data_IF_167514302703
#
_entry.id   IF_167514302703
#
_cell.length_a   1.000
_cell.length_b   1.000
_cell.length_c   1.000
_cell.angle_alpha   90.00
_cell.angle_beta   90.00
_cell.angle_gamma   90.00
#
_symmetry.space_group_name_H-M   'P 1'
#
loop_
_entity.id
_entity.type
_entity.pdbx_description
1 polymer ?
#
# COMPACT_ATOMS: atom_id res chain seq x y z
N UNK A 1 18.06 16.90 -10.89
CA UNK A 1 17.16 16.88 -9.68
C UNK A 1 16.67 15.99 -9.26
N UNK A 2 17.27 15.25 -8.13
CA UNK A 2 16.45 14.05 -7.65
C UNK A 2 15.55 14.43 -7.22
N UNK A 3 13.90 13.89 -7.45
CA UNK A 3 12.92 13.57 -7.23
C UNK A 3 12.50 12.13 -6.35
N UNK A 4 12.27 12.16 -5.48
CA UNK A 4 11.26 10.85 -4.68
C UNK A 4 10.09 10.71 -5.73
N UNK A 5 10.54 9.28 -6.05
CA UNK A 5 8.91 8.77 -7.07
C UNK A 5 8.36 7.76 -6.26
N UNK A 6 7.07 7.82 -6.14
CA UNK A 6 7.23 6.77 -5.64
C UNK A 6 6.93 5.29 -6.65
N UNK A 7 6.22 4.78 -6.02
CA UNK A 7 6.44 3.54 -6.75
C UNK A 7 5.06 3.33 -7.55
N UNK A 8 4.82 3.14 -8.75
CA UNK A 8 3.37 2.50 -9.24
C UNK A 8 2.60 1.55 -8.58
N UNK A 9 1.23 1.45 -8.90
CA UNK A 9 0.45 0.39 -8.27
C UNK A 9 1.05 -0.84 -8.78
N UNK A 10 1.44 -0.72 -10.20
CA UNK A 10 1.86 -2.43 -10.23
C UNK A 10 3.05 -2.44 -9.47
N UNK A 11 4.08 -1.86 -9.74
CA UNK A 11 5.08 -2.42 -8.76
C UNK A 11 4.62 -2.45 -7.14
N UNK A 12 3.68 -1.77 -6.40
CA UNK A 12 3.51 -2.39 -5.25
C UNK A 12 2.99 -3.86 -5.43
N UNK A 13 2.15 -3.76 -6.53
CA UNK A 13 1.30 -5.29 -6.45
C UNK A 13 2.37 -6.01 -6.84
N UNK A 14 3.25 -6.09 -7.57
CA UNK A 14 4.27 -7.12 -8.25
C UNK A 14 5.46 -7.45 -7.34
N UNK A 15 5.46 -6.49 -6.48
CA UNK A 15 6.89 -6.77 -5.30
C UNK A 15 6.54 -6.46 -3.90
N UNK A 16 5.25 -6.52 -4.19
CA UNK A 16 4.70 -6.70 -2.33
C UNK A 16 5.50 -5.91 -1.84
N UNK A 17 5.35 -4.33 -2.20
CA UNK A 17 5.53 -3.25 -1.19
C UNK A 17 4.72 -2.99 -0.33
N UNK A 18 3.31 -3.50 -0.24
CA UNK A 18 2.91 -3.18 0.89
C UNK A 18 3.28 -4.65 2.53
N UNK A 19 3.94 -5.10 2.08
CA UNK A 19 4.50 -5.79 3.18
C UNK A 19 5.39 -5.07 3.80
N UNK A 20 6.42 -4.25 2.81
CA UNK A 20 7.63 -3.61 3.92
C UNK A 20 6.78 -2.27 4.55
N UNK A 21 5.63 -2.07 3.95
CA UNK A 21 5.39 -1.37 5.13
C UNK A 21 4.33 -1.86 6.01
N UNK A 22 4.07 -2.84 6.05
CA UNK A 22 3.28 -3.41 7.45
C UNK A 22 2.03 -4.16 6.98
N UNK A 23 1.64 -3.95 5.86
CA UNK A 23 0.17 -4.72 5.25
C UNK A 23 0.45 -6.01 5.36
N UNK A 24 -0.46 -6.61 5.76
CA UNK A 24 0.18 -8.36 5.03
C UNK A 24 -1.02 -8.49 3.92
N UNK A 25 -1.00 -9.92 3.38
CA UNK A 25 -1.46 -9.77 1.86
C UNK A 25 -3.00 -9.76 2.43
N UNK A 26 -3.77 -10.34 3.78
CA UNK A 26 -4.90 -9.71 3.54
C UNK A 26 -5.48 -8.71 3.65
N UNK A 27 -4.71 -7.85 4.11
CA UNK A 27 -4.96 -6.70 4.37
C UNK A 27 -4.65 -5.71 3.09
N UNK A 28 -3.96 -6.02 2.67
CA UNK A 28 -4.27 -5.32 1.27
C UNK A 28 -5.17 -5.68 0.47
N UNK A 29 -5.64 -6.90 -0.06
CA UNK A 29 -6.79 -7.41 -0.48
C UNK A 29 -8.11 -6.59 0.20
N UNK A 30 -8.23 -6.14 1.85
CA UNK A 30 -9.38 -5.32 2.18
C UNK A 30 -8.98 -3.87 1.95
N UNK A 31 -8.02 -3.69 1.41
CA UNK A 31 -7.74 -2.24 1.22
C UNK A 31 -8.49 -2.42 -0.19
N UNK A 32 -8.32 -3.14 -0.82
CA UNK A 32 -8.80 -3.18 -2.34
C UNK A 32 -10.50 -3.31 -2.64
N UNK A 33 -10.90 -3.50 -1.57
CA UNK A 33 -12.40 -3.79 -1.19
C UNK A 33 -12.85 -2.89 -0.90
N UNK A 34 -12.34 -2.03 -0.04
CA UNK A 34 -12.52 -0.52 0.35
C UNK A 34 -12.74 0.38 -0.42
N UNK A 35 -11.54 0.30 -1.49
CA UNK A 35 -11.09 1.34 -2.10
C UNK A 35 -12.19 1.25 -3.36
N UNK A 36 -12.56 0.10 -3.99
CA UNK A 36 -12.94 -0.42 -5.23
C UNK A 36 -12.10 -0.48 -6.35
N UNK A 37 -10.71 0.17 -5.45
CA UNK A 37 -9.64 -0.29 -6.54
C UNK A 37 -8.32 -0.53 -5.64
N UNK A 38 -7.34 -0.90 -7.06
CA UNK A 38 -5.71 -0.57 -5.98
C UNK A 38 -5.16 0.15 -5.58
N UNK A 39 -4.72 0.44 -3.76
CA UNK A 39 -4.29 1.39 -3.56
C UNK A 39 -2.49 1.90 -4.24
N UNK A 40 -2.52 3.48 -3.93
CA UNK A 40 -1.38 3.74 -4.43
C UNK A 40 -0.06 3.54 -2.95
N UNK A 41 0.81 4.28 -3.69
CA UNK A 41 1.57 4.01 -2.63
C UNK A 41 1.30 4.80 -1.39
N UNK A 42 0.66 6.18 -1.51
CA UNK A 42 0.36 7.11 -0.41
C UNK A 42 -0.41 6.65 0.74
N UNK A 43 -1.87 5.77 -0.12
CA UNK A 43 -2.97 5.31 0.39
C UNK A 43 -2.14 3.97 1.37
N UNK A 44 -1.67 3.29 0.51
CA UNK A 44 -0.60 1.83 1.64
C UNK A 44 -0.08 2.71 2.79
N UNK A 45 0.52 3.66 2.67
CA UNK A 45 1.00 4.14 3.74
C UNK A 45 0.02 4.54 5.01
N UNK A 46 -1.19 5.12 4.21
CA UNK A 46 -2.35 5.57 5.32
C UNK A 46 -2.90 4.34 6.29
N UNK A 47 -3.17 3.49 5.45
CA UNK A 47 -3.74 2.45 5.43
C UNK A 47 -3.32 1.18 6.89
N UNK A 48 -2.09 1.40 6.42
CA UNK A 48 -0.87 1.10 6.91
C UNK A 48 -0.78 1.56 8.72
N UNK A 49 -0.38 2.78 8.45
CA UNK A 49 -0.99 3.63 9.84
C UNK A 49 -1.92 3.70 10.79
N UNK A 50 -3.21 3.73 10.02
CA UNK A 50 -4.43 3.07 10.63
C UNK A 50 -4.43 1.89 11.34
N UNK A 51 -3.87 1.00 10.73
CA UNK A 51 -4.21 -0.54 10.94
C UNK A 51 -2.70 -0.90 12.32
N UNK A 52 -1.77 -0.27 12.30
CA UNK A 52 -0.45 -0.69 13.29
C UNK A 52 -1.18 0.05 14.44
N UNK A 53 -1.87 0.75 14.76
CA UNK A 53 -2.52 1.62 15.85
C UNK A 53 -3.11 0.92 16.56
N UNK A 54 -2.82 -0.56 17.46
CA UNK A 54 -3.35 -1.36 18.21
C UNK A 54 -2.43 -2.04 19.30
#
# INVERSE_FOLDING_TARGET
MSKFLEPSIKEIETEHLYRDMGLTDEEYQKVISILGRKPNFTEIGIFSVMWSEH
#
